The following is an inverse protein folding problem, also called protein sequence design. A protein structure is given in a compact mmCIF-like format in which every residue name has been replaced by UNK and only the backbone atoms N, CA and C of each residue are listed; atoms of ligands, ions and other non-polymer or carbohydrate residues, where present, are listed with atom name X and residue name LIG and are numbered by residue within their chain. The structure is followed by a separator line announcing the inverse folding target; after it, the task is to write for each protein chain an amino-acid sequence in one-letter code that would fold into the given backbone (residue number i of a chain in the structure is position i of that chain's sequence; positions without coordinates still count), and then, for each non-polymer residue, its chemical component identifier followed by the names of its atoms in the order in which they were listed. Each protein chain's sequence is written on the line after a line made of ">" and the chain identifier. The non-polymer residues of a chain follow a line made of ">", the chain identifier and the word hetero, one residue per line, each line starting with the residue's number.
data_IF_904198589207
#
_entry.id   IF_904198589207
#
_cell.length_a   1.000
_cell.length_b   1.000
_cell.length_c   1.000
_cell.angle_alpha   90.00
_cell.angle_beta   90.00
_cell.angle_gamma   90.00
#
_symmetry.space_group_name_H-M   'P 1'
#
loop_
_entity.id
_entity.type
_entity.pdbx_description
1 polymer ?
#
# COMPACT_ATOMS: atom_id res chain seq x y z
N UNK A 1 50.72 -53.70 3.04
CA UNK A 1 51.50 -52.03 2.94
C UNK A 1 50.25 -51.78 3.27
N UNK A 2 49.39 -51.14 4.37
CA UNK A 2 48.57 -50.01 4.77
C UNK A 2 49.74 -48.61 4.89
N UNK A 3 49.31 -47.56 4.72
CA UNK A 3 48.80 -46.86 5.47
C UNK A 3 47.52 -45.60 4.82
N UNK A 4 46.32 -45.88 5.56
CA UNK A 4 46.09 -44.82 6.66
C UNK A 4 45.77 -43.48 6.08
N UNK A 5 44.55 -42.70 5.38
CA UNK A 5 44.15 -41.29 6.11
C UNK A 5 43.02 -41.36 6.02
N UNK A 6 42.03 -41.46 7.40
CA UNK A 6 40.88 -40.53 7.16
C UNK A 6 41.39 -39.44 7.12
N UNK A 7 40.18 -38.30 6.31
CA UNK A 7 39.73 -37.15 6.61
C UNK A 7 38.74 -36.86 6.69
N UNK A 8 38.54 -36.89 8.61
CA UNK A 8 37.28 -36.41 9.28
C UNK A 8 36.04 -35.73 9.26
N UNK A 9 35.54 -35.87 9.33
CA UNK A 9 34.40 -34.94 9.47
C UNK A 9 34.51 -33.25 9.80
N UNK A 10 34.74 -32.22 9.53
CA UNK A 10 33.73 -31.39 10.05
C UNK A 10 32.61 -30.17 9.34
N UNK A 11 31.74 -30.44 9.86
CA UNK A 11 30.53 -29.81 8.90
C UNK A 11 30.63 -28.87 10.19
N UNK A 12 31.30 -28.08 9.88
CA UNK A 12 31.27 -26.65 10.55
C UNK A 12 29.65 -25.98 9.97
N UNK A 13 28.79 -26.28 10.45
CA UNK A 13 26.96 -25.97 10.29
C UNK A 13 26.99 -24.40 10.82
N UNK A 14 28.21 -23.62 9.91
CA UNK A 14 27.57 -22.08 10.51
C UNK A 14 26.31 -21.79 10.29
N UNK A 15 25.90 -21.52 11.70
CA UNK A 15 24.44 -21.41 11.69
C UNK A 15 23.45 -20.26 10.62
N UNK A 16 23.02 -20.92 9.74
CA UNK A 16 21.89 -20.17 9.28
C UNK A 16 20.92 -20.11 10.19
N UNK A 17 20.54 -19.23 10.81
CA UNK A 17 19.38 -19.48 11.80
C UNK A 17 18.14 -19.55 9.94
N UNK A 18 17.00 -20.19 10.65
CA UNK A 18 16.41 -20.64 9.33
C UNK A 18 15.38 -18.66 10.02
N UNK A 19 15.96 -18.02 9.01
CA UNK A 19 14.46 -16.67 9.15
C UNK A 19 13.18 -17.17 8.83
N UNK A 20 12.38 -16.93 9.83
CA UNK A 20 11.31 -17.44 9.90
C UNK A 20 10.21 -17.06 8.83
N UNK A 21 9.67 -18.08 8.19
CA UNK A 21 9.40 -17.84 6.74
C UNK A 21 7.97 -16.60 7.04
N UNK A 22 8.24 -15.54 6.27
CA UNK A 22 7.39 -14.79 6.12
C UNK A 22 6.11 -15.56 6.01
N UNK A 23 5.08 -15.51 7.08
CA UNK A 23 4.41 -16.17 6.86
C UNK A 23 3.38 -15.31 5.45
N UNK A 24 2.79 -16.06 4.23
CA UNK A 24 2.68 -15.53 3.05
C UNK A 24 1.24 -14.96 3.63
N UNK A 25 1.10 -14.07 3.32
CA UNK A 25 0.11 -13.25 3.38
C UNK A 25 -1.37 -13.99 2.19
N UNK A 26 -2.49 -14.47 2.73
CA UNK A 26 -3.36 -14.64 2.09
C UNK A 26 -4.63 -14.00 1.63
N UNK A 27 -5.71 -14.64 0.86
CA UNK A 27 -7.28 -13.51 0.87
C UNK A 27 -7.93 -13.54 2.33
N UNK A 28 -7.86 -14.32 3.54
CA UNK A 28 -8.68 -14.13 5.01
C UNK A 28 -7.59 -13.51 5.44
N UNK A 29 -6.76 -12.90 5.25
CA UNK A 29 -5.57 -11.96 6.03
C UNK A 29 -6.23 -10.34 6.74
N UNK A 30 -6.60 -9.66 7.72
CA UNK A 30 -7.37 -8.62 8.08
C UNK A 30 -6.33 -7.74 7.24
N UNK A 31 -6.89 -6.83 6.66
CA UNK A 31 -5.65 -5.63 5.80
C UNK A 31 -4.73 -4.63 6.69
N UNK A 32 -3.87 -4.77 6.29
CA UNK A 32 -3.02 -3.71 7.01
C UNK A 32 -2.78 -2.40 6.11
N UNK A 33 -2.31 -1.44 6.25
CA UNK A 33 -2.31 0.11 6.16
C UNK A 33 -1.94 0.08 4.36
N UNK A 34 -0.53 -1.33 4.29
CA UNK A 34 0.07 -1.43 2.88
C UNK A 34 -0.62 -2.01 1.96
N UNK A 35 -1.66 -3.32 2.76
CA UNK A 35 -2.10 -3.66 2.27
C UNK A 35 -3.69 -2.24 1.30
N UNK A 36 -4.05 -2.45 2.05
CA UNK A 36 -5.23 -1.06 2.04
C UNK A 36 -4.74 0.23 0.89
N UNK A 37 -3.39 0.60 1.11
CA UNK A 37 -2.60 1.39 -0.09
C UNK A 37 -2.44 0.31 -1.29
N UNK A 38 -2.07 -0.74 -1.43
CA UNK A 38 -2.15 -1.67 -2.44
C UNK A 38 -3.44 -1.17 -3.24
N UNK A 39 -4.04 -2.07 -2.81
CA UNK A 39 -5.37 -2.47 -2.65
C UNK A 39 -5.96 -0.75 -3.40
N UNK A 40 -6.24 0.33 -2.60
CA UNK A 40 -6.53 1.38 -3.49
C UNK A 40 -6.51 2.14 -4.55
N UNK A 41 -4.96 1.79 -4.65
CA UNK A 41 -4.29 2.25 -5.88
C UNK A 41 -4.94 1.24 -6.93
N UNK A 42 -4.84 -0.17 -6.92
CA UNK A 42 -5.53 -0.92 -8.05
C UNK A 42 -6.39 -0.34 -7.92
N UNK A 43 -8.04 -0.06 -7.32
CA UNK A 43 -8.81 -0.11 -7.33
C UNK A 43 -9.15 0.64 -8.53
N UNK A 44 -8.84 1.81 -8.04
CA UNK A 44 -8.96 3.22 -8.22
C UNK A 44 -8.31 3.40 -9.80
N UNK A 45 -7.39 3.10 -10.20
CA UNK A 45 -6.86 2.95 -11.09
C UNK A 45 -7.28 2.12 -12.62
N UNK A 46 -7.98 0.92 -12.04
CA UNK A 46 -9.19 0.25 -12.99
C UNK A 46 -9.93 0.77 -13.40
N UNK A 47 -10.43 1.99 -12.85
CA UNK A 47 -12.02 2.53 -13.05
C UNK A 47 -11.33 3.65 -14.13
N UNK A 48 -9.92 4.61 -14.15
CA UNK A 48 -9.69 5.24 -14.74
C UNK A 48 -9.57 4.91 -16.00
N UNK A 49 -9.27 5.79 -17.32
CA UNK A 49 -8.86 5.59 -18.83
C UNK A 49 -7.08 5.39 -18.65
N UNK A 50 -6.72 4.41 -19.26
CA UNK A 50 -5.45 5.07 -19.37
C UNK A 50 -4.68 5.99 -19.94
N UNK A 51 -5.48 6.90 -21.03
CA UNK A 51 -4.73 8.03 -21.33
C UNK A 51 -5.14 9.43 -20.32
N UNK A 52 -6.06 9.26 -19.19
CA UNK A 52 -6.48 10.03 -18.41
C UNK A 52 -5.24 9.43 -17.12
N UNK A 53 -4.43 8.87 -16.85
CA UNK A 53 -3.58 8.24 -16.05
C UNK A 53 -1.65 8.58 -16.80
N UNK A 54 -1.72 8.75 -17.76
CA UNK A 54 -0.36 9.26 -18.56
C UNK A 54 0.49 10.73 -18.26
N UNK A 55 1.07 10.95 -17.41
CA UNK A 55 1.76 11.63 -16.84
C UNK A 55 1.28 11.55 -15.07
N UNK A 56 1.08 11.54 -14.65
CA UNK A 56 0.68 11.01 -13.48
C UNK A 56 1.98 10.16 -12.30
N UNK A 57 2.70 11.03 -11.56
CA UNK A 57 3.75 9.78 -10.51
C UNK A 57 2.50 10.24 -9.27
N UNK A 58 2.44 8.72 -9.21
CA UNK A 58 1.70 8.58 -7.68
C UNK A 58 3.01 8.67 -6.54
N UNK A 59 2.53 9.23 -5.33
CA UNK A 59 3.06 9.15 -4.20
C UNK A 59 3.06 7.70 -3.34
N UNK A 60 4.93 7.38 -2.98
CA UNK A 60 4.69 6.39 -2.33
C UNK A 60 4.43 6.02 -1.09
N UNK A 61 4.12 5.28 -0.32
CA UNK A 61 3.09 4.52 1.01
C UNK A 61 3.85 5.50 2.09
N UNK A 62 5.83 5.57 2.19
CA UNK A 62 5.61 6.42 3.24
C UNK A 62 5.06 7.76 3.42
N UNK A 63 4.46 8.48 2.28
CA UNK A 63 3.92 9.50 1.95
C UNK A 63 2.67 10.15 1.85
N UNK A 64 1.71 8.70 2.11
CA UNK A 64 0.55 8.44 2.09
C UNK A 64 0.20 8.83 2.99
N UNK A 65 -0.88 9.79 3.39
CA UNK A 65 -2.17 9.95 4.26
C UNK A 65 -2.82 8.54 4.72
N UNK A 66 -2.48 8.00 5.98
CA UNK A 66 -3.54 6.65 6.31
C UNK A 66 -4.22 6.85 8.04
N UNK A 67 -5.58 6.33 7.38
CA UNK A 67 -6.84 6.17 8.96
C UNK A 67 -6.85 4.85 9.21
N UNK A 68 -6.48 4.28 10.33
CA UNK A 68 -6.99 3.32 11.16
C UNK A 68 -8.19 3.52 11.75
N UNK A 69 -9.50 3.11 11.00
CA UNK A 69 -10.79 3.49 12.26
C UNK A 69 -11.15 2.44 13.03
N UNK A 70 -12.13 2.58 13.87
CA UNK A 70 -12.70 1.80 14.92
C UNK A 70 -13.27 1.19 14.51
N UNK A 71 -14.46 1.10 13.43
CA UNK A 71 -14.69 -0.27 12.61
C UNK A 71 -13.83 -1.44 12.22
N UNK A 72 -12.84 -0.88 11.91
CA UNK A 72 -11.51 -1.99 11.50
C UNK A 72 -11.39 -1.53 9.79
N UNK A 73 -12.03 -0.73 9.40
CA UNK A 73 -11.80 0.04 8.11
C UNK A 73 -10.49 0.96 7.80
N UNK A 74 -9.49 1.42 6.92
CA UNK A 74 -8.52 1.48 6.93
C UNK A 74 -9.14 2.67 5.15
N UNK A 75 -8.82 4.06 6.20
CA UNK A 75 -8.72 5.05 4.53
C UNK A 75 -7.11 5.87 4.71
N UNK A 76 -7.12 5.61 3.00
CA UNK A 76 -6.00 6.24 2.70
C UNK A 76 -5.95 7.36 1.82
N UNK A 77 -5.06 7.96 1.50
CA UNK A 77 -4.76 9.61 0.85
C UNK A 77 -3.86 9.29 0.25
N UNK A 78 -3.45 9.37 -1.25
CA UNK A 78 -2.14 9.10 -1.93
C UNK A 78 -1.94 10.42 -2.85
N UNK A 79 -1.34 11.63 -2.53
CA UNK A 79 -1.09 12.32 -3.44
C UNK A 79 -0.29 12.12 -4.76
N UNK A 80 -0.47 12.93 -6.04
CA UNK A 80 0.61 12.58 -7.13
C UNK A 80 1.01 13.77 -7.85
N UNK A 81 1.84 14.26 -8.65
CA UNK A 81 1.81 15.16 -9.40
C UNK A 81 1.58 14.32 -10.51
N UNK A 82 0.72 15.55 -11.69
CA UNK A 82 0.63 15.31 -12.99
C UNK A 82 1.55 15.98 -13.94
N UNK A 83 2.46 15.55 -14.46
CA UNK A 83 3.76 16.02 -15.24
C UNK A 83 3.31 16.75 -16.26
N UNK A 84 1.93 17.09 -16.71
CA UNK A 84 1.15 17.63 -17.85
C UNK A 84 0.41 18.60 -17.31
N UNK A 85 0.46 18.86 -16.35
CA UNK A 85 -0.19 19.78 -15.25
C UNK A 85 0.31 20.34 -14.20
N UNK A 86 1.31 20.12 -13.92
CA UNK A 86 2.26 20.39 -12.63
C UNK A 86 1.73 21.87 -12.01
N UNK A 87 0.49 21.64 -11.16
CA UNK A 87 0.28 23.04 -10.52
C UNK A 87 0.69 22.96 -8.71
N UNK A 88 0.86 24.35 -8.21
CA UNK A 88 1.07 24.38 -6.93
C UNK A 88 2.87 24.01 -6.57
N UNK A 89 2.88 24.64 -5.54
CA UNK A 89 4.43 25.17 -5.21
C UNK A 89 5.39 23.84 -5.38
N UNK A 90 4.69 22.59 -5.24
CA UNK A 90 5.93 21.45 -4.79
C UNK A 90 5.14 20.81 -5.95
N UNK A 91 4.54 20.83 -6.94
CA UNK A 91 3.93 20.51 -8.31
C UNK A 91 3.02 19.11 -8.02
N UNK A 92 2.55 18.81 -7.16
CA UNK A 92 1.16 18.14 -6.46
C UNK A 92 0.31 18.47 -6.36
N UNK A 93 -0.90 17.95 -7.76
CA UNK A 93 -2.20 18.51 -7.35
C UNK A 93 -3.42 17.75 -8.09
N UNK A 94 -2.71 16.55 -7.75
CA UNK A 94 -4.03 15.39 -7.82
C UNK A 94 -3.76 14.53 -6.58
N UNK A 95 -5.06 14.12 -6.01
CA UNK A 95 -4.52 12.85 -5.18
C UNK A 95 -6.04 11.60 -5.27
N UNK A 96 -5.31 10.70 -5.03
CA UNK A 96 -7.01 9.77 -4.65
C UNK A 96 -6.72 9.09 -3.27
N UNK A 97 -8.17 8.71 -2.91
CA UNK A 97 -8.65 8.68 -2.05
C UNK A 97 -9.17 7.19 -2.02
N UNK A 98 -9.45 6.36 -0.63
CA UNK A 98 -10.00 5.44 -0.98
C UNK A 98 -10.85 4.91 0.48
N UNK A 99 -11.51 4.04 1.31
CA UNK A 99 -12.02 3.29 2.70
C UNK A 99 -12.39 2.25 2.22
N UNK A 100 -11.70 1.16 2.68
CA UNK A 100 -11.09 -0.12 2.55
C UNK A 100 -11.26 -1.25 4.16
N UNK A 101 -12.17 -2.02 4.08
CA UNK A 101 -12.73 -2.93 5.05
C UNK A 101 -12.40 -3.91 4.63
N UNK A 102 -12.60 -5.29 5.47
CA UNK A 102 -12.76 -6.60 5.36
C UNK A 102 -11.01 -7.19 5.49
N UNK A 103 -10.78 -8.02 4.51
CA UNK A 103 -9.60 -9.14 3.84
C UNK A 103 -8.82 -8.51 2.59
N UNK A 104 -7.75 -9.02 2.60
CA UNK A 104 -6.79 -8.64 1.23
C UNK A 104 -7.85 -9.16 0.35
N UNK A 105 -8.39 -10.57 0.55
CA UNK A 105 -9.27 -11.58 -0.81
C UNK A 105 -10.49 -11.12 -1.22
N UNK A 106 -11.29 -10.60 0.13
CA UNK A 106 -12.68 -9.78 0.31
C UNK A 106 -12.74 -8.60 0.77
N UNK A 107 -12.05 -7.53 0.11
CA UNK A 107 -12.22 -6.35 0.20
C UNK A 107 -13.61 -5.44 0.31
N UNK A 108 -13.75 -4.83 1.35
CA UNK A 108 -15.19 -4.07 1.75
C UNK A 108 -15.37 -2.70 1.15
N UNK A 109 -15.64 -2.55 0.31
CA UNK A 109 -15.32 -0.92 -0.21
C UNK A 109 -16.20 0.31 0.44
N UNK A 110 -15.67 0.99 1.38
CA UNK A 110 -16.73 1.99 1.48
C UNK A 110 -16.59 3.03 0.46
N UNK A 111 -15.80 3.45 -0.15
CA UNK A 111 -15.57 4.73 -1.05
C UNK A 111 -14.05 4.18 -1.46
N UNK A 112 -13.98 5.10 -2.98
CA UNK A 112 -12.65 5.76 -3.62
C UNK A 112 -12.94 6.32 -5.02
N UNK A 113 -11.66 6.91 -5.02
CA UNK A 113 -11.58 8.18 -6.30
C UNK A 113 -10.70 8.74 -6.11
N UNK A 114 -10.48 9.68 -7.59
CA UNK A 114 -9.75 10.51 -7.77
C UNK A 114 -10.03 11.70 -7.52
N UNK A 115 -9.41 12.82 -7.39
CA UNK A 115 -9.95 14.33 -6.92
C UNK A 115 -8.59 15.42 -7.01
N UNK A 116 -8.70 16.37 -6.84
CA UNK A 116 -7.59 17.61 -6.55
C UNK A 116 -6.97 17.16 -5.25
N UNK A 117 -5.71 17.85 -4.92
CA UNK A 117 -5.66 17.51 -4.17
C UNK A 117 -5.76 18.23 -3.10
N UNK A 118 -5.98 18.29 -1.44
CA UNK A 118 -6.04 18.60 -0.53
C UNK A 118 -4.71 18.62 0.41
N UNK A 119 -4.77 20.30 0.69
CA UNK A 119 -3.64 20.10 1.68
C UNK A 119 -3.50 20.59 3.21
N UNK A 120 -5.40 20.66 3.59
CA UNK A 120 -5.51 20.87 4.81
C UNK A 120 -5.53 18.85 5.42
N UNK A 121 -4.40 18.79 6.41
CA UNK A 121 -4.60 17.48 6.47
C UNK A 121 -6.16 16.89 7.71
N UNK A 122 -6.71 17.62 8.38
CA UNK A 122 -7.68 17.57 9.42
C UNK A 122 -8.65 17.56 8.19
N UNK A 123 -8.76 18.15 6.87
CA UNK A 123 -9.95 17.79 5.99
C UNK A 123 -9.75 16.41 5.46
N UNK A 124 -8.14 16.06 5.14
CA UNK A 124 -8.06 14.78 4.79
C UNK A 124 -8.41 14.09 5.72
N UNK A 125 -8.35 13.50 6.73
CA UNK A 125 -8.91 12.85 7.72
C UNK A 125 -10.12 13.00 8.00
N UNK A 126 -10.96 13.64 7.82
CA UNK A 126 -12.71 14.12 7.81
C UNK A 126 -13.31 13.13 6.83
N UNK A 127 -12.20 13.08 5.11
CA UNK A 127 -12.41 12.42 3.79
C UNK A 127 -12.43 10.83 4.58
N UNK A 128 -11.72 10.75 5.03
CA UNK A 128 -11.09 8.80 5.39
C UNK A 128 -11.87 9.17 6.47
N UNK A 129 -12.34 9.55 7.55
CA UNK A 129 -13.55 9.34 8.90
C UNK A 129 -14.57 8.85 7.83
N UNK A 130 -15.28 9.45 6.78
CA UNK A 130 -16.71 9.46 6.19
C UNK A 130 -16.92 7.39 6.16
N UNK A 131 -18.70 7.42 6.20
CA UNK A 131 -19.07 6.32 6.01
C UNK A 131 -19.48 6.32 4.71
N UNK A 132 -19.47 7.27 4.15
CA UNK A 132 -20.77 7.42 2.80
C UNK A 132 -20.22 7.39 1.62
N UNK A 133 -20.45 7.09 0.68
CA UNK A 133 -19.87 6.89 -0.75
C UNK A 133 -21.28 8.31 -1.21
N UNK A 134 -20.21 9.74 -0.99
CA UNK A 134 -20.94 10.68 -1.40
C UNK A 134 -20.41 11.18 -3.13
#
# INVERSE_FOLDING_TARGET
>A
MLPMLAVLASLAVTGCAPSAPVAARGADTPLEPIDAFALCKAQTLSLASPASLSGISWAPFENAVTLVRDDGAIGIYIEATNENRAEGSDGRDIALFCRVGGTIGEPDWLGFGVGSRETDRDYILDILSRTDQA
#
